data_IF_330609560369
#
_entry.id   IF_330609560369
#
_cell.length_a   1.000
_cell.length_b   1.000
_cell.length_c   1.000
_cell.angle_alpha   90.00
_cell.angle_beta   90.00
_cell.angle_gamma   90.00
#
_symmetry.space_group_name_H-M   'P 1'
#
loop_
_entity.id
_entity.type
_entity.pdbx_description
1 polymer ?
#
# COMPACT_ATOMS: atom_id res chain seq x y z
N UNK A 1 12.87 9.49 19.08
CA UNK A 1 11.42 9.54 18.08
C UNK A 1 10.46 8.41 18.83
N UNK A 2 9.43 9.12 19.73
CA UNK A 2 8.54 8.10 20.20
C UNK A 2 7.71 7.91 19.14
N UNK A 3 7.34 6.70 18.59
CA UNK A 3 6.56 6.36 17.29
C UNK A 3 6.59 5.01 17.77
N UNK A 4 5.08 4.60 18.10
CA UNK A 4 4.93 3.43 18.67
C UNK A 4 4.30 2.34 17.50
N UNK A 5 5.05 1.30 17.31
CA UNK A 5 4.96 0.47 15.58
C UNK A 5 3.25 0.22 15.37
N UNK A 6 2.99 -0.40 16.35
CA UNK A 6 1.48 -0.61 16.79
C UNK A 6 0.37 0.10 16.19
N UNK A 7 0.69 1.74 16.89
CA UNK A 7 -0.46 2.82 16.61
C UNK A 7 0.19 3.62 15.14
N UNK A 8 1.41 3.86 15.12
CA UNK A 8 1.45 4.07 13.64
C UNK A 8 1.78 3.69 12.15
N UNK A 9 1.28 2.02 12.55
CA UNK A 9 0.37 1.03 11.14
C UNK A 9 -0.77 0.93 11.66
N UNK A 10 -1.06 1.59 12.37
CA UNK A 10 -2.62 1.09 12.44
C UNK A 10 -3.07 -0.19 12.63
N UNK A 11 -2.69 -0.92 13.50
CA UNK A 11 -2.92 -2.51 13.48
C UNK A 11 -3.95 -2.58 13.85
N UNK A 12 -4.35 -2.15 14.73
CA UNK A 12 -5.90 -2.51 15.55
C UNK A 12 -6.84 -2.22 14.16
N UNK A 13 -6.38 -1.39 13.47
CA UNK A 13 -7.40 -0.87 12.55
C UNK A 13 -7.60 -2.14 10.88
N UNK A 14 -5.99 -2.58 10.58
CA UNK A 14 -5.72 -3.81 9.74
C UNK A 14 -6.09 -4.83 10.34
N UNK A 15 -6.07 -5.27 11.12
CA UNK A 15 -5.87 -6.34 11.82
C UNK A 15 -7.67 -6.76 12.28
N UNK A 16 -8.82 -6.14 12.05
CA UNK A 16 -9.85 -5.89 12.60
C UNK A 16 -10.45 -5.54 11.43
N UNK A 17 -9.48 -5.65 10.10
CA UNK A 17 -11.04 -4.73 9.12
C UNK A 17 -11.54 -6.17 7.91
N UNK A 18 -11.40 -7.37 8.66
CA UNK A 18 -12.15 -8.71 7.92
C UNK A 18 -13.86 -9.33 8.43
N UNK A 19 -13.99 -8.52 7.81
CA UNK A 19 -15.77 -9.35 8.13
C UNK A 19 -16.56 -9.95 6.78
N UNK A 20 -15.91 -11.32 7.32
CA UNK A 20 -16.27 -12.91 6.52
C UNK A 20 -17.88 -12.62 5.99
N UNK A 21 -18.64 -13.02 4.70
CA UNK A 21 -19.70 -13.20 4.75
C UNK A 21 -20.74 -14.11 5.26
N UNK A 22 -19.68 -14.99 5.21
CA UNK A 22 -20.05 -16.45 5.57
C UNK A 22 -20.30 -16.34 6.94
N UNK A 23 -19.67 -15.96 7.83
CA UNK A 23 -19.63 -15.45 9.67
C UNK A 23 -21.70 -14.57 9.32
N UNK A 24 -21.72 -13.76 8.26
CA UNK A 24 -23.37 -13.09 8.48
C UNK A 24 -23.96 -13.84 8.03
N UNK A 25 -24.22 -15.20 7.25
CA UNK A 25 -25.22 -15.70 6.83
C UNK A 25 -25.16 -16.98 7.76
N UNK A 26 -24.18 -17.35 8.75
CA UNK A 26 -24.32 -18.60 10.09
C UNK A 26 -23.40 -19.64 9.35
N UNK A 27 -22.93 -19.48 8.01
CA UNK A 27 -22.51 -20.81 7.20
C UNK A 27 -20.83 -20.49 7.16
N UNK A 28 -20.50 -20.87 8.32
CA UNK A 28 -18.51 -20.31 8.37
C UNK A 28 -18.00 -21.43 7.31
N UNK A 29 -16.92 -20.50 6.85
CA UNK A 29 -16.55 -20.89 5.34
C UNK A 29 -14.63 -20.83 5.89
N UNK A 30 -13.89 -21.44 6.36
CA UNK A 30 -12.60 -21.64 6.92
C UNK A 30 -12.03 -20.70 5.95
N UNK A 31 -11.91 -20.95 4.73
CA UNK A 31 -10.88 -19.96 3.89
C UNK A 31 -11.61 -18.85 3.35
N UNK A 32 -12.65 -18.56 3.72
CA UNK A 32 -12.69 -17.01 3.82
C UNK A 32 -11.85 -16.09 4.02
N UNK A 33 -11.61 -16.46 5.16
CA UNK A 33 -10.35 -15.16 5.90
C UNK A 33 -9.19 -15.54 5.16
N UNK A 34 -8.71 -16.36 4.68
CA UNK A 34 -7.83 -16.60 3.79
C UNK A 34 -8.31 -15.28 2.70
N UNK A 35 -8.77 -15.84 1.81
CA UNK A 35 -9.32 -15.09 0.80
C UNK A 35 -9.32 -13.71 1.25
N UNK A 36 -9.83 -13.06 2.07
CA UNK A 36 -9.89 -11.94 2.46
C UNK A 36 -8.64 -11.45 2.87
N UNK A 37 -7.77 -11.31 3.57
CA UNK A 37 -6.32 -11.45 3.84
C UNK A 37 -5.35 -11.43 2.50
N UNK A 38 -5.82 -12.04 1.60
CA UNK A 38 -4.74 -12.67 0.26
C UNK A 38 -4.83 -10.76 -0.66
N UNK A 39 -6.01 -10.79 -0.73
CA UNK A 39 -6.60 -9.70 -1.51
C UNK A 39 -6.69 -8.12 -0.92
N UNK A 40 -6.35 -8.02 0.60
CA UNK A 40 -6.57 -7.22 1.41
C UNK A 40 -4.77 -6.80 1.18
N UNK A 41 -4.18 -8.16 1.14
CA UNK A 41 -2.69 -7.61 0.87
C UNK A 41 -2.37 -7.17 -0.29
N UNK A 42 -3.18 -7.38 -1.54
CA UNK A 42 -2.69 -7.01 -3.17
C UNK A 42 -2.90 -6.14 -3.03
N UNK A 43 -4.62 -5.68 -2.26
CA UNK A 43 -5.01 -3.77 -2.24
C UNK A 43 -3.55 -2.93 -2.13
N UNK A 44 -3.09 -2.99 -0.86
CA UNK A 44 -2.06 -2.47 0.20
C UNK A 44 -0.75 -2.47 -0.70
N UNK A 45 -0.46 -3.30 -1.81
CA UNK A 45 0.89 -3.55 -2.31
C UNK A 45 -0.13 -2.51 -3.75
N UNK A 46 -0.92 -2.69 -4.80
CA UNK A 46 -1.43 -1.74 -5.54
C UNK A 46 -1.38 -0.28 -4.99
N UNK A 47 -1.32 -0.07 -3.76
CA UNK A 47 -1.77 1.49 -3.08
C UNK A 47 -0.37 1.71 -2.90
N UNK A 48 0.76 1.47 -3.06
CA UNK A 48 1.76 1.46 -2.88
C UNK A 48 2.71 1.70 -4.13
N UNK A 49 2.31 0.89 -4.69
CA UNK A 49 2.50 1.22 -6.58
C UNK A 49 2.19 2.28 -7.03
N UNK A 50 0.96 2.36 -6.47
CA UNK A 50 0.41 4.25 -7.51
C UNK A 50 1.33 5.01 -6.74
N UNK A 51 1.09 5.06 -5.15
CA UNK A 51 1.85 5.81 -4.77
C UNK A 51 3.53 6.23 -5.48
N UNK A 52 3.87 5.38 -5.78
CA UNK A 52 5.43 5.21 -6.11
C UNK A 52 4.96 5.83 -7.81
N UNK A 53 4.88 5.29 -8.62
CA UNK A 53 3.98 5.85 -9.73
C UNK A 53 3.63 7.35 -9.78
N UNK A 54 2.85 7.67 -8.97
CA UNK A 54 2.50 9.26 -8.79
C UNK A 54 3.63 10.00 -8.63
N UNK A 55 4.56 9.44 -7.54
CA UNK A 55 5.48 10.41 -7.35
C UNK A 55 6.61 10.50 -8.50
N UNK A 56 6.79 9.81 -8.99
CA UNK A 56 7.62 9.45 -10.81
C UNK A 56 6.95 10.75 -11.88
N UNK A 57 5.26 10.61 -11.62
CA UNK A 57 4.71 11.22 -12.75
C UNK A 57 5.16 12.26 -12.16
N UNK A 58 5.07 12.88 -10.86
CA UNK A 58 4.72 14.41 -10.53
C UNK A 58 6.38 15.06 -10.49
N UNK A 59 7.82 13.73 -10.81
CA UNK A 59 8.82 14.39 -10.88
C UNK A 59 9.32 14.66 -12.02
N UNK A 60 8.67 13.90 -13.42
CA UNK A 60 8.93 13.40 -14.51
C UNK A 60 7.81 14.47 -15.61
N UNK A 61 7.13 15.46 -14.45
CA UNK A 61 6.39 16.71 -15.08
C UNK A 61 6.70 17.61 -14.88
N UNK A 62 7.88 18.13 -14.32
CA UNK A 62 8.83 19.28 -13.77
C UNK A 62 9.44 19.97 -14.34
N UNK A 63 8.92 21.52 -15.18
CA UNK A 63 9.88 22.15 -16.62
C UNK A 63 11.04 21.75 -16.44
N UNK A 64 11.71 22.25 -15.43
CA UNK A 64 13.05 21.96 -15.23
C UNK A 64 14.01 20.92 -14.99
N UNK A 65 13.03 19.58 -14.91
CA UNK A 65 13.32 18.21 -15.41
C UNK A 65 14.91 17.99 -15.93
N UNK A 66 15.76 17.91 -16.02
CA UNK A 66 16.88 17.54 -16.51
C UNK A 66 17.43 16.30 -16.78
N UNK A 67 18.39 15.81 -17.41
CA UNK A 67 18.98 14.38 -17.41
C UNK A 67 20.29 13.88 -16.35
N UNK A 68 20.76 15.24 -15.59
CA UNK A 68 21.42 15.43 -14.38
C UNK A 68 20.63 16.13 -12.92
N UNK A 69 19.86 15.94 -13.04
CA UNK A 69 18.55 16.95 -12.08
C UNK A 69 18.59 15.68 -10.95
N UNK A 70 18.73 15.95 -9.79
CA UNK A 70 18.51 15.40 -8.60
C UNK A 70 17.15 14.63 -8.68
N UNK A 71 16.68 14.76 -9.10
CA UNK A 71 14.85 14.26 -8.96
C UNK A 71 14.93 13.65 -10.29
N UNK A 72 16.09 13.35 -11.06
CA UNK A 72 15.77 12.33 -12.14
C UNK A 72 16.82 11.19 -11.20
N UNK A 73 17.85 11.04 -11.01
CA UNK A 73 18.13 10.41 -9.66
C UNK A 73 17.32 9.64 -8.84
N UNK A 74 16.13 10.35 -8.58
CA UNK A 74 15.39 9.74 -7.13
C UNK A 74 14.70 8.53 -8.35
N UNK A 75 13.91 9.06 -9.24
CA UNK A 75 13.14 8.49 -9.92
C UNK A 75 14.04 7.35 -10.20
N UNK A 76 15.71 6.84 -11.09
CA UNK A 76 16.30 6.08 -11.14
C UNK A 76 16.29 5.26 -9.84
N UNK A 77 16.64 6.01 -8.63
CA UNK A 77 17.17 5.23 -7.49
C UNK A 77 15.50 4.33 -6.89
N UNK A 78 14.26 4.97 -7.03
CA UNK A 78 13.41 4.43 -6.54
C UNK A 78 12.71 3.00 -7.57
N UNK A 79 13.06 3.11 -8.96
CA UNK A 79 12.98 1.75 -9.97
C UNK A 79 13.92 1.01 -9.59
N UNK A 80 14.81 0.97 -8.58
CA UNK A 80 16.30 -0.19 -8.46
C UNK A 80 16.07 -0.51 -7.37
#
# INVERSE_FOLDING_TARGET
MEVHYHDYLQLDNILNAQFPESDKKKLPAHDEMLFIVIHQAYELWFKQLHHEVDSIVGIMSKPSLNDNSPELQTVVHRLN
#
